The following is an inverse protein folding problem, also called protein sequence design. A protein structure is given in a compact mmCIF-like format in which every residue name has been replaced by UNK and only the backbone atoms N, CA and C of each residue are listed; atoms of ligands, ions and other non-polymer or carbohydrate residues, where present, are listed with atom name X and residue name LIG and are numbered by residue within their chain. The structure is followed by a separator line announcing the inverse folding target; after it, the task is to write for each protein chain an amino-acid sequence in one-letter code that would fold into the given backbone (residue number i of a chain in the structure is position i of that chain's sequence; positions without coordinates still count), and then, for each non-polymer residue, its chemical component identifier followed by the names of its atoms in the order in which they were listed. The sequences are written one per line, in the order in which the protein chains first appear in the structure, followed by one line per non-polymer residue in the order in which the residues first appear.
data_IF_793668863588
#
_entry.id   IF_793668863588
#
_cell.length_a   1.000
_cell.length_b   1.000
_cell.length_c   1.000
_cell.angle_alpha   90.00
_cell.angle_beta   90.00
_cell.angle_gamma   90.00
#
_symmetry.space_group_name_H-M   'P 1'
#
loop_
_entity.id
_entity.type
_entity.pdbx_description
1 polymer ?
#
# COMPACT_ATOMS: atom_id res chain seq x y z
N UNK A 1 -7.19 43.35 -34.62
CA UNK A 1 -8.14 42.76 -34.24
C UNK A 1 -8.52 42.67 -32.64
N UNK A 2 -10.04 43.39 -32.77
CA UNK A 2 -9.71 43.62 -31.03
C UNK A 2 -10.59 42.27 -30.49
N UNK A 3 -10.69 42.30 -29.29
CA UNK A 3 -10.64 40.98 -28.51
C UNK A 3 -12.60 41.47 -28.12
N UNK A 4 -13.24 41.17 -28.38
CA UNK A 4 -14.62 40.62 -27.64
C UNK A 4 -14.67 39.92 -26.87
N UNK A 5 -15.22 40.73 -25.56
CA UNK A 5 -15.36 39.94 -24.01
C UNK A 5 -16.96 40.01 -23.91
N UNK A 6 -16.98 38.42 -23.90
CA UNK A 6 -18.73 37.64 -24.12
C UNK A 6 -18.71 37.41 -22.33
N UNK A 7 -19.84 38.38 -21.90
CA UNK A 7 -20.18 37.84 -20.21
C UNK A 7 -21.04 36.97 -20.25
N UNK A 8 -21.03 35.80 -19.86
CA UNK A 8 -21.74 34.86 -20.10
C UNK A 8 -22.66 34.92 -18.30
N UNK A 9 -23.54 35.19 -18.13
CA UNK A 9 -24.58 35.51 -16.64
C UNK A 9 -25.15 33.67 -16.62
N UNK A 10 -24.57 33.23 -16.24
CA UNK A 10 -24.95 31.99 -15.63
C UNK A 10 -26.17 31.58 -14.14
N UNK A 11 -27.14 31.57 -14.81
CA UNK A 11 -28.91 31.69 -13.79
C UNK A 11 -28.50 29.97 -13.38
N UNK A 12 -28.12 30.41 -11.51
CA UNK A 12 -28.11 29.24 -11.07
C UNK A 12 -29.61 28.14 -10.96
N UNK A 13 -29.61 27.16 -11.93
CA UNK A 13 -31.05 26.21 -10.82
C UNK A 13 -30.87 25.43 -9.65
N UNK A 14 -31.30 26.22 -8.88
CA UNK A 14 -31.48 25.40 -7.26
C UNK A 14 -32.31 24.22 -7.31
N UNK A 15 -31.79 22.86 -7.67
CA UNK A 15 -32.50 21.77 -7.66
C UNK A 15 -33.09 21.43 -6.24
N UNK A 16 -34.14 21.11 -5.73
CA UNK A 16 -34.78 20.61 -4.38
C UNK A 16 -33.79 19.45 -4.11
N UNK A 17 -33.03 19.93 -2.85
CA UNK A 17 -32.64 19.20 -1.95
C UNK A 17 -33.49 17.90 -1.29
N UNK A 18 -33.17 16.44 -1.91
CA UNK A 18 -34.12 15.03 -1.60
C UNK A 18 -34.24 15.33 0.19
N UNK A 19 -35.54 15.64 0.77
CA UNK A 19 -35.27 15.29 2.41
C UNK A 19 -34.74 14.53 3.10
N UNK A 20 -34.29 14.93 4.14
CA UNK A 20 -33.22 14.03 4.96
C UNK A 20 -34.11 12.88 5.66
N UNK A 21 -35.13 11.76 4.71
CA UNK A 21 -35.28 11.01 5.94
C UNK A 21 -34.20 10.35 6.83
N UNK A 22 -34.72 11.15 7.96
CA UNK A 22 -33.70 10.36 9.27
C UNK A 22 -34.43 9.09 9.37
N UNK A 23 -33.20 7.83 9.49
CA UNK A 23 -33.27 6.37 9.55
C UNK A 23 -33.52 6.22 10.74
N UNK A 24 -34.86 6.74 11.27
CA UNK A 24 -34.83 6.23 12.87
C UNK A 24 -35.17 4.97 13.50
N UNK A 25 -34.41 4.04 12.86
CA UNK A 25 -34.86 2.52 13.12
C UNK A 25 -33.29 1.77 12.93
N UNK A 26 -32.22 2.50 13.20
CA UNK A 26 -31.16 1.60 13.08
C UNK A 26 -31.46 1.32 14.85
N UNK A 27 -31.43 0.38 14.84
CA UNK A 27 -31.20 -0.68 15.73
C UNK A 27 -29.71 -0.18 16.54
N UNK A 28 -29.00 -0.08 17.41
CA UNK A 28 -27.83 0.41 17.62
C UNK A 28 -27.30 -1.22 17.17
N UNK A 29 -25.93 -1.21 17.07
CA UNK A 29 -25.55 -2.44 16.57
C UNK A 29 -25.06 -3.17 18.43
N UNK A 30 -26.44 -4.20 18.75
CA UNK A 30 -25.74 -4.95 20.05
C UNK A 30 -24.38 -5.24 20.36
N UNK A 31 -23.73 -5.08 20.38
CA UNK A 31 -22.09 -5.73 20.90
C UNK A 31 -22.64 -6.81 22.18
N UNK A 32 -22.76 -7.94 21.35
CA UNK A 32 -22.82 -8.76 22.27
C UNK A 32 -22.26 -9.15 23.22
N UNK A 33 -22.39 -8.85 24.64
CA UNK A 33 -21.55 -8.84 25.57
C UNK A 33 -21.18 -10.54 26.00
N UNK A 34 -21.08 -11.20 24.87
CA UNK A 34 -21.00 -12.79 25.23
C UNK A 34 -19.63 -12.85 25.96
N UNK A 35 -19.32 -13.36 26.92
CA UNK A 35 -17.82 -13.60 27.04
C UNK A 35 -17.67 -14.74 26.32
N UNK A 36 -16.34 -14.63 25.14
CA UNK A 36 -16.19 -15.37 24.21
C UNK A 36 -15.52 -16.70 25.42
N UNK A 37 -15.75 -17.81 24.88
CA UNK A 37 -15.14 -19.04 25.92
C UNK A 37 -13.07 -18.86 25.24
N UNK A 38 -12.80 -19.68 26.50
CA UNK A 38 -10.92 -19.50 25.92
C UNK A 38 -10.83 -20.98 24.77
N UNK A 39 -11.74 -21.62 24.38
CA UNK A 39 -11.92 -22.19 22.91
C UNK A 39 -12.30 -21.57 21.75
N UNK A 40 -13.33 -20.60 22.09
CA UNK A 40 -13.83 -20.09 20.86
C UNK A 40 -12.79 -18.91 20.06
N UNK A 41 -12.24 -18.37 21.22
CA UNK A 41 -10.96 -17.46 22.11
C UNK A 41 -10.15 -17.92 20.50
N UNK A 42 -9.60 -19.14 21.09
CA UNK A 42 -8.21 -19.83 20.20
C UNK A 42 -8.61 -19.90 19.02
N UNK A 43 -10.10 -20.89 18.40
CA UNK A 43 -10.62 -20.28 17.68
C UNK A 43 -10.34 -19.28 16.14
N UNK A 44 -10.74 -17.98 16.91
CA UNK A 44 -10.70 -17.13 15.99
C UNK A 44 -9.52 -16.51 16.21
N UNK A 45 -8.67 -16.86 17.07
CA UNK A 45 -7.26 -16.17 16.89
C UNK A 45 -6.20 -17.19 16.12
N UNK A 46 -6.77 -18.37 15.75
CA UNK A 46 -6.13 -19.49 14.73
C UNK A 46 -6.37 -18.75 13.56
N UNK A 47 -7.23 -18.47 12.85
CA UNK A 47 -8.03 -18.08 12.02
C UNK A 47 -7.68 -16.36 11.58
N UNK A 48 -7.57 -15.65 12.45
CA UNK A 48 -6.77 -14.37 12.50
C UNK A 48 -5.93 -14.28 12.31
N UNK A 49 -4.94 -15.24 12.82
CA UNK A 49 -3.14 -15.54 12.37
C UNK A 49 -3.10 -15.84 11.35
N UNK A 50 -3.86 -16.96 10.60
CA UNK A 50 -3.84 -17.51 9.35
C UNK A 50 -3.99 -16.45 8.03
N UNK A 51 -5.14 -15.47 8.83
CA UNK A 51 -5.43 -14.45 7.83
C UNK A 51 -4.33 -13.49 8.02
N UNK A 52 -3.54 -13.19 8.99
CA UNK A 52 -2.93 -12.24 9.12
C UNK A 52 -1.21 -12.90 8.55
N UNK A 53 -0.82 -13.46 8.43
CA UNK A 53 0.19 -13.93 8.55
C UNK A 53 1.30 -13.82 7.21
N UNK A 54 0.89 -13.49 6.13
CA UNK A 54 1.47 -12.52 5.03
C UNK A 54 2.06 -10.94 5.09
N UNK A 55 0.45 -10.32 5.75
CA UNK A 55 0.82 -9.11 6.31
C UNK A 55 2.02 -8.99 7.37
N UNK A 56 1.99 -10.03 8.70
CA UNK A 56 3.36 -10.20 9.83
C UNK A 56 4.35 -10.17 8.91
N UNK A 57 4.71 -11.25 8.00
CA UNK A 57 6.15 -11.67 7.53
C UNK A 57 6.08 -10.13 6.89
N UNK A 58 5.47 -9.90 6.04
CA UNK A 58 5.59 -8.36 5.19
C UNK A 58 6.63 -7.45 6.15
N UNK A 59 5.63 -6.77 7.11
CA UNK A 59 6.01 -6.41 8.41
C UNK A 59 7.52 -6.55 8.75
N UNK A 60 7.37 -7.54 9.31
CA UNK A 60 8.83 -8.49 10.22
C UNK A 60 9.73 -7.66 8.70
N UNK A 61 9.73 -8.18 7.75
CA UNK A 61 10.45 -7.38 6.28
C UNK A 61 11.00 -5.65 6.50
N UNK A 62 9.83 -5.50 6.38
CA UNK A 62 9.54 -3.69 6.10
C UNK A 62 10.84 -3.21 7.94
N UNK A 63 10.18 -3.99 8.56
CA UNK A 63 10.95 -3.63 9.90
C UNK A 63 12.53 -3.51 10.03
N UNK A 64 12.97 -4.39 9.66
CA UNK A 64 14.34 -4.77 9.07
C UNK A 64 15.15 -3.80 8.42
N UNK A 65 14.19 -3.80 6.97
CA UNK A 65 14.74 -2.75 5.81
C UNK A 65 14.50 -1.18 6.03
N UNK A 66 13.52 -0.64 6.38
CA UNK A 66 13.26 0.37 6.28
C UNK A 66 12.47 1.34 8.04
N UNK A 67 12.81 0.39 9.22
CA UNK A 67 12.85 0.83 10.50
C UNK A 67 13.93 0.94 10.93
N UNK A 68 14.45 -0.17 11.39
CA UNK A 68 15.46 -0.48 12.48
C UNK A 68 16.70 -0.05 11.77
N UNK A 69 17.46 1.00 11.90
CA UNK A 69 18.70 1.70 11.42
C UNK A 69 19.59 0.77 11.79
N UNK A 70 19.87 -0.16 12.62
CA UNK A 70 20.65 -1.13 13.21
C UNK A 70 20.44 -2.44 12.46
N UNK A 71 19.76 -2.84 12.04
CA UNK A 71 19.75 -4.12 10.59
C UNK A 71 20.61 -4.04 9.70
N UNK A 72 21.44 -4.73 9.40
CA UNK A 72 22.25 -5.62 8.31
C UNK A 72 21.48 -5.07 6.90
N UNK A 73 20.17 -5.16 6.98
CA UNK A 73 19.63 -4.89 6.03
C UNK A 73 18.99 -3.65 5.66
N UNK A 74 18.95 -2.69 6.18
CA UNK A 74 18.43 -1.19 6.26
C UNK A 74 19.23 -0.88 5.03
N UNK A 75 17.54 0.11 4.28
CA UNK A 75 18.07 0.89 3.22
C UNK A 75 18.07 2.35 3.46
N UNK A 76 17.81 2.97 4.55
CA UNK A 76 18.00 4.23 4.94
C UNK A 76 16.39 4.90 5.41
N UNK A 77 15.53 3.97 4.90
CA UNK A 77 13.90 4.28 5.49
C UNK A 77 12.63 3.93 4.20
N UNK A 78 11.79 4.40 4.33
CA UNK A 78 10.55 4.62 3.29
C UNK A 78 11.10 5.54 2.57
N UNK A 79 10.76 5.19 0.95
CA UNK A 79 11.00 6.22 0.10
C UNK A 79 12.41 6.25 -0.69
N UNK A 80 13.33 5.14 0.06
CA UNK A 80 14.55 4.87 -0.27
C UNK A 80 14.74 3.80 -1.12
N UNK A 81 15.23 3.51 -2.65
CA UNK A 81 15.48 2.61 -3.60
C UNK A 81 16.85 1.88 -3.18
N UNK A 82 16.95 0.60 -2.67
CA UNK A 82 17.51 -0.25 -3.18
C UNK A 82 18.04 -0.94 -4.42
N UNK A 83 19.08 -0.91 -5.15
CA UNK A 83 19.29 -0.91 -6.79
C UNK A 83 20.43 -2.09 -6.40
N UNK A 84 20.18 -3.16 -7.47
CA UNK A 84 21.36 -4.42 -7.94
C UNK A 84 21.65 -4.31 -9.16
N UNK A 85 22.93 -3.77 -9.52
CA UNK A 85 23.43 -3.65 -10.63
C UNK A 85 23.60 -4.97 -11.76
N UNK A 86 24.14 -6.19 -10.52
CA UNK A 86 24.07 -7.48 -10.92
C UNK A 86 23.30 -7.99 -11.11
N UNK A 87 23.13 -9.78 -11.63
CA UNK A 87 22.03 -10.59 -11.22
C UNK A 87 22.48 -11.37 -9.89
N UNK A 88 21.55 -11.73 -9.12
CA UNK A 88 21.36 -12.35 -8.53
C UNK A 88 22.29 -13.56 -7.89
N UNK A 89 23.04 -13.64 -7.08
CA UNK A 89 23.72 -15.08 -6.25
C UNK A 89 23.26 -15.40 -5.17
N UNK A 90 23.90 -16.24 -4.48
CA UNK A 90 23.83 -17.00 -3.34
C UNK A 90 23.96 -16.05 -1.89
N UNK A 91 24.53 -15.14 -2.51
CA UNK A 91 25.10 -14.21 -1.49
C UNK A 91 24.41 -13.03 -1.19
N UNK A 92 23.01 -12.68 -2.60
CA UNK A 92 21.94 -11.72 -2.17
C UNK A 92 21.09 -12.49 -1.02
N UNK A 93 20.83 -11.85 0.41
CA UNK A 93 19.91 -12.25 1.15
C UNK A 93 18.80 -11.34 1.48
N UNK A 94 18.41 -10.20 0.77
CA UNK A 94 17.53 -9.36 0.86
C UNK A 94 16.07 -9.76 0.80
N UNK A 95 15.93 -10.53 -0.25
CA UNK A 95 14.82 -11.17 -1.03
C UNK A 95 14.72 -12.49 -1.08
N UNK A 96 13.27 -13.35 -1.06
CA UNK A 96 13.16 -14.38 -0.92
C UNK A 96 13.61 -14.79 -2.53
N UNK A 97 14.66 -15.92 -2.63
CA UNK A 97 14.56 -16.63 -4.58
C UNK A 97 14.54 -15.94 -5.54
N UNK A 98 15.24 -14.50 -5.20
CA UNK A 98 15.30 -13.93 -6.08
C UNK A 98 15.77 -14.73 -7.71
N UNK A 99 15.11 -14.05 -8.72
CA UNK A 99 15.58 -14.46 -9.86
C UNK A 99 17.04 -14.31 -10.71
N UNK A 100 17.90 -14.46 -11.52
CA UNK A 100 19.10 -14.11 -11.60
C UNK A 100 19.20 -14.21 -13.29
N UNK A 101 17.71 -13.32 -13.86
CA UNK A 101 17.75 -13.04 -15.38
C UNK A 101 17.75 -11.83 -15.67
N UNK A 102 17.42 -10.95 -14.55
CA UNK A 102 16.63 -9.25 -14.32
C UNK A 102 17.99 -8.45 -13.20
N UNK A 103 18.63 -7.90 -13.23
CA UNK A 103 18.70 -6.31 -12.21
C UNK A 103 17.31 -6.03 -11.32
N UNK A 104 17.30 -5.92 -10.04
CA UNK A 104 16.16 -5.18 -9.07
C UNK A 104 16.57 -3.74 -8.80
N UNK A 105 15.33 -3.49 -8.76
CA UNK A 105 15.62 -1.98 -7.83
C UNK A 105 14.25 -2.11 -7.40
N UNK A 106 13.85 -2.18 -5.20
CA UNK A 106 13.00 -2.44 -4.91
C UNK A 106 12.84 -0.72 -4.00
N UNK A 107 12.10 -0.39 -3.13
CA UNK A 107 12.00 0.32 -2.38
C UNK A 107 10.87 0.25 -1.34
N UNK A 108 10.37 0.53 0.18
CA UNK A 108 9.42 0.11 0.58
C UNK A 108 8.36 1.81 0.41
N UNK A 109 6.99 1.98 0.46
CA UNK A 109 6.71 3.19 0.11
C UNK A 109 5.96 3.05 1.61
N UNK A 110 5.72 4.65 2.39
CA UNK A 110 4.82 4.55 2.73
C UNK A 110 3.80 5.66 2.37
N UNK A 111 2.64 5.60 2.01
CA UNK A 111 1.74 6.69 1.30
C UNK A 111 0.36 7.04 2.35
N UNK A 112 0.97 6.94 3.45
CA UNK A 112 0.15 7.59 4.44
C UNK A 112 -0.39 9.05 4.96
N UNK A 113 1.57 9.66 4.40
CA UNK A 113 1.08 11.03 4.30
C UNK A 113 0.90 12.02 3.20
N UNK A 114 1.39 11.51 2.04
CA UNK A 114 1.21 11.82 0.51
C UNK A 114 1.61 10.77 -0.59
N UNK A 115 1.12 10.99 -1.68
CA UNK A 115 2.02 10.02 -2.76
C UNK A 115 3.02 10.12 -3.61
N UNK A 116 3.88 9.00 -3.51
CA UNK A 116 5.03 8.87 -4.24
C UNK A 116 4.57 9.08 -5.49
N UNK A 117 5.62 10.07 -6.38
CA UNK A 117 6.15 9.95 -7.64
C UNK A 117 7.45 9.65 -7.77
N UNK A 118 7.47 8.17 -8.87
CA UNK A 118 8.35 7.44 -9.05
C UNK A 118 8.86 7.72 -10.33
N UNK A 119 9.90 8.09 -11.06
CA UNK A 119 10.31 8.72 -12.38
C UNK A 119 11.20 7.28 -12.79
N UNK A 120 10.91 7.10 -13.86
CA UNK A 120 11.74 6.24 -14.53
C UNK A 120 12.74 6.39 -16.24
N UNK A 121 14.12 6.12 -16.04
CA UNK A 121 14.53 6.61 -17.50
C UNK A 121 13.98 6.24 -18.46
N UNK A 122 14.38 6.36 -19.67
CA UNK A 122 13.94 6.10 -20.77
C UNK A 122 14.32 4.47 -21.16
N UNK A 123 13.55 3.70 -21.18
CA UNK A 123 14.55 2.26 -21.49
C UNK A 123 14.48 1.82 -23.20
N UNK A 124 15.89 0.97 -23.31
CA UNK A 124 15.66 0.86 -24.63
C UNK A 124 14.71 0.04 -25.01
N UNK A 125 13.93 -0.20 -26.50
CA UNK A 125 12.61 -0.67 -27.27
C UNK A 125 13.01 -2.36 -26.58
N UNK A 126 14.15 -2.61 -26.80
CA UNK A 126 14.41 -3.80 -26.83
C UNK A 126 15.34 -4.59 -25.61
N UNK A 127 15.04 -4.05 -24.54
CA UNK A 127 15.06 -3.95 -23.03
C UNK A 127 14.12 -4.37 -22.14
N UNK A 128 13.98 -5.44 -21.42
CA UNK A 128 12.57 -5.79 -21.35
C UNK A 128 12.70 -4.79 -19.61
N UNK A 129 11.84 -4.80 -19.10
CA UNK A 129 11.71 -4.18 -17.67
C UNK A 129 9.70 -3.96 -17.29
N UNK A 130 9.56 -4.34 -15.96
CA UNK A 130 8.27 -3.99 -15.17
C UNK A 130 8.80 -3.25 -13.93
N UNK A 131 7.24 -2.80 -13.50
CA UNK A 131 6.66 -2.32 -12.36
C UNK A 131 6.37 -3.08 -11.65
N UNK A 132 6.66 -3.40 -10.64
CA UNK A 132 5.42 -4.31 -9.68
C UNK A 132 5.34 -3.62 -8.67
N UNK A 133 3.78 -3.92 -8.21
CA UNK A 133 2.99 -2.86 -6.77
C UNK A 133 2.63 -3.79 -5.98
N UNK A 134 2.94 -4.11 -5.07
CA UNK A 134 2.65 -5.06 -3.54
C UNK A 134 1.99 -4.42 -2.90
N UNK A 135 1.25 -4.99 -2.06
CA UNK A 135 0.91 -4.49 -0.57
C UNK A 135 1.24 -5.30 0.36
N UNK A 136 1.09 -4.96 1.69
CA UNK A 136 1.44 -5.48 2.96
C UNK A 136 0.53 -7.34 2.80
N UNK A 137 -0.18 -7.48 2.20
CA UNK A 137 -1.11 -8.85 2.27
C UNK A 137 -0.67 -10.00 1.08
N UNK A 138 0.10 -9.47 0.25
CA UNK A 138 0.76 -9.98 -0.65
C UNK A 138 2.43 -10.66 -0.90
#
# INVERSE_FOLDING_TARGET
MPRTALTLAGFLILAPLPSLVLAQDAKPPVVATGQVSPQEARSIAKEAYLYAYALMENYNTIYKQAVDATAREYVGGFGKFRHYSEPSTPANRDVVTPNNDTPYSWAWLDLRAEPYVISVPAVPKDRYYVLQWIDLFT
#
